data_IF_637784506841
#
_entry.id   IF_637784506841
#
_cell.length_a   1.000
_cell.length_b   1.000
_cell.length_c   1.000
_cell.angle_alpha   90.00
_cell.angle_beta   90.00
_cell.angle_gamma   90.00
#
_symmetry.space_group_name_H-M   'P 1'
#
loop_
_entity.id
_entity.type
_entity.pdbx_description
1 polymer ?
#
# COMPACT_ATOMS: atom_id res chain seq x y z
N UNK A 1 -8.86 -28.85 15.44
CA UNK A 1 -9.00 -28.74 15.00
C UNK A 1 -8.75 -28.15 15.36
N UNK A 2 -8.60 -28.01 15.25
CA UNK A 2 -8.21 -27.33 15.27
C UNK A 2 -8.39 -26.21 15.22
N UNK A 3 -8.74 -26.03 15.05
CA UNK A 3 -8.77 -25.28 14.52
C UNK A 3 -8.51 -25.22 15.58
N UNK A 4 -8.68 -24.91 15.71
CA UNK A 4 -8.73 -24.46 16.12
C UNK A 4 -7.91 -24.30 16.53
N UNK A 5 -7.43 -24.61 17.38
CA UNK A 5 -6.78 -24.47 17.32
C UNK A 5 -6.16 -23.55 16.59
N UNK A 6 -6.54 -23.45 16.10
CA UNK A 6 -6.16 -22.72 15.41
C UNK A 6 -6.80 -21.36 16.29
N UNK A 7 -8.06 -21.54 16.62
CA UNK A 7 -8.61 -20.30 17.22
C UNK A 7 -7.87 -19.90 18.72
N UNK A 8 -7.35 -20.69 19.14
CA UNK A 8 -6.70 -20.09 20.13
C UNK A 8 -5.50 -19.36 19.38
N UNK A 9 -4.82 -19.74 18.95
CA UNK A 9 -3.48 -18.90 18.22
C UNK A 9 -4.12 -17.74 17.41
N UNK A 10 -5.74 -17.69 16.94
CA UNK A 10 -5.86 -16.64 16.30
C UNK A 10 -5.62 -15.35 17.49
N UNK A 11 -5.87 -15.45 18.67
CA UNK A 11 -5.96 -14.52 19.41
C UNK A 11 -4.67 -13.90 19.25
N UNK A 12 -3.77 -14.32 18.72
CA UNK A 12 -2.54 -13.56 18.76
C UNK A 12 -2.43 -12.92 17.75
N UNK A 13 -3.01 -13.62 16.69
CA UNK A 13 -3.14 -12.94 15.44
C UNK A 13 -3.16 -11.07 15.58
N UNK A 14 -4.07 -10.64 16.59
CA UNK A 14 -4.52 -9.37 16.41
C UNK A 14 -3.20 -8.38 16.59
N UNK A 15 -2.49 -9.40 17.09
CA UNK A 15 -0.84 -8.66 17.62
C UNK A 15 -0.14 -8.89 16.60
N UNK A 16 0.18 -10.27 15.90
CA UNK A 16 1.27 -10.74 15.01
C UNK A 16 0.48 -10.86 13.79
N UNK A 17 0.12 -9.87 13.13
CA UNK A 17 -0.10 -9.77 11.82
C UNK A 17 0.72 -10.90 10.90
N UNK A 18 0.13 -11.94 10.37
CA UNK A 18 1.08 -12.86 9.43
C UNK A 18 2.38 -11.94 8.16
N UNK A 19 3.46 -12.97 8.41
CA UNK A 19 4.39 -11.64 7.78
C UNK A 19 3.58 -11.67 5.60
N UNK A 20 2.84 -13.23 5.20
CA UNK A 20 2.62 -13.50 4.07
C UNK A 20 1.34 -12.46 4.04
N UNK A 21 0.71 -11.85 4.78
CA UNK A 21 -0.48 -11.13 4.46
C UNK A 21 0.18 -9.57 4.66
N UNK A 22 1.23 -9.17 5.16
CA UNK A 22 1.74 -8.27 4.89
C UNK A 22 2.52 -8.27 3.55
N UNK A 23 3.12 -8.96 3.35
CA UNK A 23 3.78 -9.06 1.45
C UNK A 23 3.04 -9.41 0.81
N UNK A 24 1.77 -9.43 1.05
CA UNK A 24 0.60 -9.59 -0.16
C UNK A 24 -0.04 -7.69 -0.18
N UNK A 25 0.35 -7.82 0.85
CA UNK A 25 -0.47 -6.15 0.67
C UNK A 25 0.23 -5.56 -0.01
N UNK A 26 1.82 -5.61 0.48
CA UNK A 26 3.27 -4.88 -0.56
C UNK A 26 2.42 -5.06 -1.81
N UNK A 27 2.60 -6.08 -1.88
CA UNK A 27 2.43 -6.54 -3.97
C UNK A 27 1.13 -5.90 -4.68
N UNK A 28 0.45 -6.13 -3.79
CA UNK A 28 -0.97 -5.30 -4.23
C UNK A 28 -0.98 -4.11 -4.63
N UNK A 29 -0.64 -3.00 -3.35
CA UNK A 29 -0.09 -2.00 -3.24
C UNK A 29 1.07 -1.72 -4.42
N UNK A 30 1.94 -2.28 -3.91
CA UNK A 30 2.96 -2.13 -5.66
C UNK A 30 2.22 -2.07 -7.20
N UNK A 31 1.50 -3.00 -7.46
CA UNK A 31 0.83 -3.49 -8.52
C UNK A 31 -0.62 -2.57 -9.07
N UNK A 32 -1.48 -1.98 -8.15
CA UNK A 32 -1.80 -1.14 -8.20
C UNK A 32 -1.52 -0.16 -8.50
N UNK A 33 -0.35 0.60 -7.81
CA UNK A 33 0.23 1.80 -7.90
C UNK A 33 0.92 1.84 -9.60
N UNK A 34 1.62 0.61 -9.41
CA UNK A 34 2.10 0.65 -11.15
C UNK A 34 1.28 0.55 -12.29
N UNK A 35 0.07 0.24 -12.24
CA UNK A 35 -0.54 0.21 -12.95
C UNK A 35 -1.31 1.46 -13.42
N UNK A 36 -1.01 2.39 -12.41
CA UNK A 36 -1.72 3.92 -12.79
C UNK A 36 -0.39 4.49 -14.07
N UNK A 37 0.23 4.09 -14.36
CA UNK A 37 1.34 4.50 -15.14
C UNK A 37 0.35 4.21 -16.79
N UNK A 38 -0.07 2.92 -16.83
CA UNK A 38 -0.50 2.25 -17.91
C UNK A 38 -2.07 3.06 -18.12
N UNK A 39 -2.55 3.47 -17.30
CA UNK A 39 -3.73 4.38 -17.31
C UNK A 39 -3.33 5.66 -17.76
N UNK A 40 -2.42 6.45 -17.19
CA UNK A 40 -1.79 7.30 -17.61
C UNK A 40 -1.58 7.68 -19.24
N UNK A 41 -1.03 6.61 -19.87
CA UNK A 41 -0.90 6.18 -21.24
C UNK A 41 -1.82 5.94 -22.29
N UNK A 42 -3.03 5.37 -21.15
CA UNK A 42 -4.12 5.06 -22.18
C UNK A 42 -5.00 6.03 -22.10
N UNK A 43 -4.62 7.40 -21.44
CA UNK A 43 -5.78 8.28 -20.82
C UNK A 43 -7.15 7.88 -20.48
N UNK A 44 -6.39 7.08 -19.89
CA UNK A 44 -7.98 6.53 -18.90
C UNK A 44 -9.17 7.95 -18.10
N UNK A 45 -10.22 7.91 -18.50
CA UNK A 45 -10.72 9.13 -17.76
C UNK A 45 -11.16 8.67 -16.37
N UNK A 46 -10.90 7.53 -16.27
CA UNK A 46 -10.56 6.96 -14.47
C UNK A 46 -9.56 7.04 -13.34
N UNK A 47 -8.53 7.25 -14.51
CA UNK A 47 -7.22 7.67 -13.27
C UNK A 47 -7.46 8.37 -12.73
N UNK A 48 -7.97 9.48 -12.18
CA UNK A 48 -7.89 10.22 -11.36
C UNK A 48 -8.57 9.49 -9.95
N UNK A 49 -9.97 9.60 -10.42
CA UNK A 49 -10.51 8.15 -9.44
C UNK A 49 -10.01 6.84 -8.45
N UNK A 50 -8.96 6.75 -9.47
CA UNK A 50 -8.11 5.27 -9.23
C UNK A 50 -6.89 5.92 -8.11
N UNK A 51 -6.03 7.12 -8.42
CA UNK A 51 -5.85 7.44 -7.63
C UNK A 51 -5.72 7.81 -6.19
N UNK A 52 -7.22 8.75 -6.23
CA UNK A 52 -7.58 8.97 -5.03
C UNK A 52 -8.03 7.62 -4.23
N UNK A 53 -8.70 6.78 -4.61
CA UNK A 53 -8.93 5.43 -4.27
C UNK A 53 -7.58 4.95 -3.79
N UNK A 54 -6.42 4.94 -4.29
CA UNK A 54 -5.44 4.14 -4.01
C UNK A 54 -4.64 5.04 -2.61
N UNK A 55 -5.01 6.26 -2.32
CA UNK A 55 -4.80 7.15 -1.37
C UNK A 55 -5.67 6.76 0.10
N UNK A 56 -6.58 6.26 -0.20
CA UNK A 56 -7.16 5.81 0.76
C UNK A 56 -7.29 4.55 1.38
N UNK A 57 -6.40 3.75 -0.07
CA UNK A 57 -6.40 2.41 0.46
C UNK A 57 -4.97 2.50 1.82
N UNK A 58 -4.03 3.25 1.05
CA UNK A 58 -3.08 3.57 1.57
C UNK A 58 -3.20 4.03 3.18
N UNK A 59 -4.03 5.26 3.38
CA UNK A 59 -4.07 5.48 4.29
C UNK A 59 -5.13 4.63 5.40
N UNK A 60 -5.80 3.36 4.71
CA UNK A 60 -6.21 2.98 5.77
C UNK A 60 -5.57 1.33 6.22
N UNK A 61 -3.92 1.28 5.25
CA UNK A 61 -3.21 0.34 5.57
C UNK A 61 -2.22 1.04 6.34
N UNK A 62 -2.42 1.97 7.37
CA UNK A 62 -1.59 2.67 8.16
C UNK A 62 -1.39 1.80 9.52
N UNK A 63 -2.49 1.37 9.95
CA UNK A 63 -2.23 0.20 10.96
C UNK A 63 -1.58 -0.94 10.71
N UNK A 64 -1.51 -1.72 9.69
CA UNK A 64 -1.28 -2.47 9.18
C UNK A 64 0.23 -2.79 8.92
N UNK A 65 1.15 -0.93 8.53
CA UNK A 65 2.23 -1.52 8.66
C UNK A 65 2.65 -0.08 9.84
N UNK A 66 1.57 -0.73 11.06
CA UNK A 66 2.64 0.14 12.28
C UNK A 66 2.81 1.91 12.33
N UNK A 67 1.73 2.26 11.12
CA UNK A 67 1.97 3.50 11.06
C UNK A 67 3.46 4.44 10.69
N UNK A 68 4.12 3.74 10.24
CA UNK A 68 5.45 4.43 9.52
C UNK A 68 5.64 5.06 8.12
N UNK A 69 6.41 6.27 8.86
CA UNK A 69 6.00 7.53 7.89
C UNK A 69 6.21 7.40 6.72
N UNK A 70 6.66 6.39 5.78
CA UNK A 70 6.26 6.12 4.73
C UNK A 70 5.52 6.16 4.21
N UNK A 71 4.31 5.94 4.87
CA UNK A 71 2.82 5.61 4.81
C UNK A 71 2.46 7.33 3.90
N UNK A 72 3.14 8.05 4.54
CA UNK A 72 2.31 9.66 4.46
C UNK A 72 3.06 10.02 3.15
N UNK A 73 4.51 9.81 2.89
CA UNK A 73 5.24 9.86 1.88
C UNK A 73 4.72 9.46 0.61
N UNK A 74 4.23 8.33 0.38
CA UNK A 74 3.71 7.57 -0.19
C UNK A 74 2.26 8.29 -0.76
N UNK A 75 1.44 8.60 0.26
CA UNK A 75 0.07 9.39 -0.15
C UNK A 75 0.77 10.81 -0.92
N UNK A 76 1.56 11.65 -0.26
CA UNK A 76 2.41 12.87 -0.49
C UNK A 76 2.35 12.24 -2.07
N UNK A 77 3.36 11.20 -2.28
CA UNK A 77 3.75 11.09 -3.82
C UNK A 77 2.50 10.48 -4.94
N UNK A 78 1.46 9.68 -4.51
CA UNK A 78 0.41 10.17 -4.98
C UNK A 78 0.20 11.39 -5.32
N UNK A 79 -0.10 12.21 -4.27
CA UNK A 79 -0.57 13.61 -4.43
C UNK A 79 -0.33 14.56 -5.56
N UNK A 80 0.87 14.03 -5.73
CA UNK A 80 2.10 14.80 -6.71
C UNK A 80 1.60 14.39 -8.10
N UNK A 81 1.60 13.19 -8.18
CA UNK A 81 1.31 12.49 -9.23
C UNK A 81 -0.14 13.11 -9.94
N UNK A 82 -0.88 13.16 -8.97
CA UNK A 82 -2.16 14.37 -9.29
C UNK A 82 -2.13 15.58 -9.58
N UNK A 83 -1.83 16.21 -8.99
CA UNK A 83 -1.59 17.76 -9.27
C UNK A 83 -0.24 17.74 -10.32
N UNK A 84 0.92 17.53 -10.33
CA UNK A 84 1.67 17.96 -11.39
C UNK A 84 1.99 16.91 -12.65
N UNK A 85 1.24 16.65 -13.83
CA UNK A 85 1.06 15.62 -14.64
C UNK A 85 2.73 15.72 -15.16
N UNK A 86 3.41 16.69 -15.07
CA UNK A 86 5.06 16.73 -15.47
C UNK A 86 5.92 16.00 -14.72
N UNK A 87 5.24 15.40 -13.57
CA UNK A 87 5.62 14.61 -12.54
C UNK A 87 5.49 13.42 -11.84
N UNK A 88 4.31 12.80 -12.82
CA UNK A 88 3.44 11.72 -12.37
C UNK A 88 4.28 10.79 -12.61
N UNK A 89 5.45 10.67 -13.52
CA UNK A 89 5.86 9.23 -13.57
C UNK A 89 6.59 9.01 -12.47
N UNK A 90 7.72 10.36 -12.31
CA UNK A 90 8.66 10.25 -10.83
C UNK A 90 7.69 9.41 -9.93
N UNK A 91 6.81 10.52 -9.21
CA UNK A 91 5.96 10.77 -8.71
C UNK A 91 5.49 8.96 -8.44
N UNK A 92 4.56 8.20 -9.35
CA UNK A 92 4.28 7.17 -9.15
C UNK A 92 5.47 6.07 -8.73
N UNK A 93 6.47 6.17 -9.30
CA UNK A 93 7.60 5.10 -8.90
C UNK A 93 8.53 5.12 -8.11
N UNK A 94 8.55 6.51 -7.16
CA UNK A 94 8.63 7.21 -6.14
C UNK A 94 8.05 6.29 -4.97
N UNK A 95 6.10 6.25 -5.37
CA UNK A 95 5.45 5.73 -4.18
C UNK A 95 5.65 4.27 -4.74
N UNK A 96 5.55 3.92 -5.69
CA UNK A 96 5.63 2.23 -5.81
C UNK A 96 7.20 1.78 -4.76
N UNK A 97 8.29 2.59 -5.23
CA UNK A 97 9.48 1.79 -4.45
C UNK A 97 9.51 2.10 -3.22
N UNK A 98 8.78 3.03 -2.47
CA UNK A 98 8.66 3.35 -0.82
C UNK A 98 7.44 2.29 -0.43
N UNK A 99 6.85 1.68 -1.50
CA UNK A 99 5.63 0.39 -0.81
C UNK A 99 6.73 -0.36 -0.56
N UNK A 100 7.81 -0.92 -1.42
CA UNK A 100 8.36 -1.72 -1.30
C UNK A 100 9.65 -1.85 0.20
N UNK A 101 9.59 -1.18 0.70
CA UNK A 101 10.57 -0.49 1.52
C UNK A 101 9.86 -0.69 2.95
N UNK A 102 8.26 -0.56 2.85
CA UNK A 102 7.33 -1.00 4.00
C UNK A 102 7.69 -2.19 5.00
N UNK A 103 8.04 -2.07 5.99
CA UNK A 103 7.98 -3.05 7.12
C UNK A 103 6.85 -3.67 7.64
N UNK A 104 6.54 -5.29 7.74
CA UNK A 104 5.84 -5.58 8.61
C UNK A 104 5.31 -5.01 9.74
N UNK A 105 4.26 -4.79 10.14
CA UNK A 105 4.22 -4.37 11.56
C UNK A 105 4.23 -5.20 12.94
N UNK A 106 4.02 -5.83 12.71
CA UNK A 106 4.86 -6.65 13.84
C UNK A 106 6.68 -6.92 14.08
N UNK A 107 7.06 -6.44 13.20
CA UNK A 107 8.74 -7.08 13.08
C UNK A 107 8.88 -6.92 14.46
N UNK A 108 9.14 -6.27 14.55
CA UNK A 108 9.82 -6.72 15.32
C UNK A 108 9.66 -7.17 16.33
N UNK A 109 9.60 -7.47 16.16
CA UNK A 109 9.62 -8.31 16.76
C UNK A 109 10.76 -8.15 17.23
#
# INVERSE_FOLDING_TARGET
>A
MAAQSIWGDNMNAYNNIPTSQIEAQKRYLYGAIISTLYEKDDNSPFLDAHIQSLINQISGSNRLFNYQPEILTIISCLETARENPNQFRKAILDAANLVNVLKGGECDA
#
